data_IF_553930563986
#
_entry.id   IF_553930563986
#
_cell.length_a   1.000
_cell.length_b   1.000
_cell.length_c   1.000
_cell.angle_alpha   90.00
_cell.angle_beta   90.00
_cell.angle_gamma   90.00
#
_symmetry.space_group_name_H-M   'P 1'
#
loop_
_entity.id
_entity.type
_entity.pdbx_description
1 polymer ?
#
# COMPACT_ATOMS: atom_id res chain seq x y z
N UNK A 1 0.98 30.82 0.22
CA UNK A 1 1.83 30.65 2.23
C UNK A 1 2.59 29.19 1.46
N UNK A 2 4.29 29.71 2.06
CA UNK A 2 5.02 28.85 1.76
C UNK A 2 5.00 27.83 3.45
N UNK A 3 5.17 26.24 2.90
CA UNK A 3 4.90 25.88 3.89
C UNK A 3 6.21 25.26 4.29
N UNK A 4 6.22 25.21 5.95
CA UNK A 4 7.92 24.98 6.56
C UNK A 4 8.07 23.48 5.80
N UNK A 5 9.51 23.40 5.78
CA UNK A 5 9.79 22.09 5.02
C UNK A 5 10.34 21.58 6.24
N UNK A 6 10.38 19.95 7.12
CA UNK A 6 10.86 19.79 8.07
C UNK A 6 12.14 18.91 7.37
N UNK A 7 13.38 18.43 8.01
CA UNK A 7 13.84 17.11 7.68
C UNK A 7 13.85 16.24 8.67
N UNK A 8 14.19 14.76 8.30
CA UNK A 8 14.26 14.00 8.93
C UNK A 8 15.26 14.20 10.33
N UNK A 9 16.26 14.86 10.41
CA UNK A 9 16.68 15.04 11.75
C UNK A 9 16.30 16.25 11.91
N UNK A 10 15.55 17.15 11.92
CA UNK A 10 14.33 17.97 13.04
C UNK A 10 13.43 17.80 13.33
N UNK A 11 12.59 16.77 12.99
CA UNK A 11 11.55 15.80 13.08
C UNK A 11 12.04 14.85 14.71
N UNK A 12 13.09 14.47 13.87
CA UNK A 12 13.56 13.21 15.18
C UNK A 12 14.11 13.99 16.62
N UNK A 13 14.87 14.92 16.09
CA UNK A 13 15.47 16.09 17.27
C UNK A 13 14.05 16.42 17.58
N UNK A 14 12.76 17.26 17.55
CA UNK A 14 11.60 17.47 18.33
C UNK A 14 10.95 16.44 18.67
N UNK A 15 11.12 15.18 18.35
CA UNK A 15 9.79 14.11 19.20
C UNK A 15 11.07 13.41 20.19
N UNK A 16 12.35 13.79 20.18
CA UNK A 16 13.10 13.56 21.03
C UNK A 16 13.12 14.58 22.43
N UNK A 17 13.40 15.64 21.93
CA UNK A 17 13.07 17.01 22.87
C UNK A 17 11.55 16.84 23.52
N UNK A 18 10.71 16.14 23.15
CA UNK A 18 9.59 16.43 23.70
C UNK A 18 8.94 15.28 24.69
N UNK A 19 10.23 14.58 25.01
CA UNK A 19 10.37 13.70 26.21
C UNK A 19 10.90 13.90 27.22
N UNK A 20 11.88 15.13 26.94
CA UNK A 20 12.92 15.53 28.17
C UNK A 20 11.67 16.97 28.77
N UNK A 21 10.98 17.70 27.91
CA UNK A 21 10.28 19.34 28.40
C UNK A 21 8.56 19.30 28.17
N UNK A 22 8.11 17.89 27.40
CA UNK A 22 6.62 17.92 26.93
C UNK A 22 6.15 18.33 25.82
N UNK A 23 5.38 18.11 25.45
CA UNK A 23 4.68 18.15 24.25
C UNK A 23 4.50 19.56 23.35
N UNK A 24 3.95 20.26 24.82
CA UNK A 24 3.20 21.71 24.37
C UNK A 24 4.49 22.40 24.08
N UNK A 25 5.60 22.53 24.84
CA UNK A 25 6.66 23.35 25.06
C UNK A 25 7.64 23.23 24.21
N UNK A 26 7.53 21.87 23.66
CA UNK A 26 8.45 21.56 22.66
C UNK A 26 7.67 22.03 20.98
N UNK A 27 6.53 21.71 20.93
CA UNK A 27 5.83 22.65 20.02
C UNK A 27 5.67 24.24 19.82
N UNK A 28 6.02 24.89 20.87
CA UNK A 28 6.28 26.70 21.20
C UNK A 28 7.47 26.56 20.73
N UNK A 29 8.47 25.86 21.28
CA UNK A 29 9.91 26.30 20.98
C UNK A 29 10.32 26.34 19.56
N UNK A 30 9.70 25.32 18.53
CA UNK A 30 10.04 25.25 17.34
C UNK A 30 8.88 25.78 16.64
N UNK A 31 7.97 26.16 16.98
CA UNK A 31 7.12 26.69 15.91
C UNK A 31 6.45 25.55 15.31
N UNK A 32 6.08 24.55 16.22
CA UNK A 32 5.19 23.13 15.51
C UNK A 32 3.83 22.94 15.91
N UNK A 33 2.40 22.98 15.29
CA UNK A 33 1.55 22.67 15.91
C UNK A 33 1.23 21.20 15.88
N UNK A 34 0.16 21.39 17.40
CA UNK A 34 -0.13 20.07 18.10
C UNK A 34 -0.31 19.07 16.87
N UNK A 35 -0.99 19.19 16.39
CA UNK A 35 -0.96 18.19 14.92
C UNK A 35 -0.74 17.42 14.30
N UNK A 36 0.65 18.65 13.34
CA UNK A 36 1.64 17.92 12.89
C UNK A 36 2.30 17.00 14.09
N UNK A 37 2.70 17.65 14.72
CA UNK A 37 3.66 16.80 16.12
C UNK A 37 3.09 15.06 16.22
N UNK A 38 1.42 14.92 16.83
CA UNK A 38 0.98 14.12 17.04
C UNK A 38 1.36 13.05 15.35
N UNK A 39 0.87 13.76 14.39
CA UNK A 39 1.05 12.94 12.98
C UNK A 39 2.85 12.17 12.81
N UNK A 40 3.49 13.19 13.12
CA UNK A 40 4.97 12.31 13.42
C UNK A 40 5.55 11.78 14.34
N UNK A 41 4.61 11.74 15.62
CA UNK A 41 4.93 10.53 16.80
C UNK A 41 3.88 9.08 16.50
N UNK A 42 2.53 9.43 15.60
CA UNK A 42 2.41 8.54 15.18
C UNK A 42 2.99 7.51 14.50
N UNK A 43 3.39 8.18 13.17
CA UNK A 43 3.88 7.54 11.99
C UNK A 43 5.58 7.10 12.71
N UNK A 44 6.12 7.23 13.39
CA UNK A 44 7.17 7.28 14.10
C UNK A 44 7.22 5.95 15.21
N UNK A 45 5.59 5.64 15.95
CA UNK A 45 5.59 4.69 16.90
C UNK A 45 5.12 3.71 15.99
N UNK A 46 4.94 3.55 14.24
CA UNK A 46 4.14 2.48 13.80
C UNK A 46 5.44 2.29 12.61
N UNK A 47 6.11 3.18 12.71
CA UNK A 47 7.50 2.54 11.14
C UNK A 47 8.38 3.00 11.94
N UNK A 48 9.01 3.91 12.82
CA UNK A 48 10.31 4.21 13.29
C UNK A 48 10.56 5.41 12.60
N UNK A 49 12.12 5.37 12.56
CA UNK A 49 12.61 6.56 11.69
C UNK A 49 11.55 6.53 10.30
N UNK A 50 11.82 5.49 9.79
CA UNK A 50 11.75 5.20 7.70
C UNK A 50 9.85 5.44 8.23
N UNK A 51 9.36 6.12 9.24
CA UNK A 51 7.47 6.88 9.14
C UNK A 51 7.57 8.08 9.33
N UNK A 52 9.01 8.73 9.45
CA UNK A 52 9.25 9.78 9.62
C UNK A 52 9.82 10.91 7.92
N UNK A 53 10.38 9.86 7.39
CA UNK A 53 11.08 9.97 6.19
C UNK A 53 10.01 10.34 5.29
N UNK A 54 9.77 11.39 4.25
CA UNK A 54 9.19 11.71 3.31
C UNK A 54 8.94 10.36 2.25
N UNK A 55 8.00 9.79 2.68
CA UNK A 55 7.37 8.91 1.41
C UNK A 55 6.91 9.29 0.40
N UNK A 56 7.19 10.25 -0.53
CA UNK A 56 6.83 10.28 -1.70
C UNK A 56 6.01 9.02 -2.31
N UNK A 57 4.46 8.91 -2.04
CA UNK A 57 4.32 6.97 -2.99
C UNK A 57 5.10 7.28 -3.83
N UNK A 58 6.50 5.98 -3.74
CA UNK A 58 7.09 6.46 -4.53
C UNK A 58 6.72 4.34 -5.07
N UNK A 59 5.64 4.53 -5.17
CA UNK A 59 5.24 3.23 -6.27
C UNK A 59 5.25 3.86 -7.52
N UNK A 60 7.08 3.39 -8.12
CA UNK A 60 7.21 4.02 -9.40
C UNK A 60 6.18 3.62 -10.30
N UNK A 61 5.93 4.96 -11.41
CA UNK A 61 4.92 4.82 -12.34
C UNK A 61 4.90 3.24 -13.17
N UNK A 62 6.40 2.41 -13.17
CA UNK A 62 6.58 1.33 -13.66
C UNK A 62 5.65 -0.11 -12.49
N UNK A 63 5.33 0.23 -11.51
CA UNK A 63 5.29 -0.43 -10.04
C UNK A 63 3.28 -0.42 -10.41
N UNK A 64 2.69 1.01 -10.98
CA UNK A 64 1.74 0.92 -10.88
C UNK A 64 0.87 0.37 -12.56
N UNK A 65 2.10 0.55 -13.07
CA UNK A 65 1.56 0.15 -14.60
C UNK A 65 1.83 -1.61 -14.69
N UNK A 66 3.12 -2.56 -14.06
CA UNK A 66 2.98 -3.47 -13.31
C UNK A 66 2.06 -4.40 -12.56
N UNK A 67 1.06 -3.62 -11.49
CA UNK A 67 -0.18 -3.93 -10.92
C UNK A 67 -1.25 -3.88 -11.82
N UNK A 68 -1.42 -2.78 -12.60
CA UNK A 68 -2.55 -2.94 -13.74
C UNK A 68 -2.36 -4.18 -14.23
N UNK A 69 -1.50 -3.98 -15.23
CA UNK A 69 -1.29 -5.22 -16.50
C UNK A 69 -1.82 -6.50 -15.34
N UNK A 70 -1.20 -6.82 -14.22
CA UNK A 70 -1.11 -8.10 -13.59
C UNK A 70 -2.84 -8.39 -13.44
N UNK A 71 -2.92 -7.03 -12.56
CA UNK A 71 -4.71 -7.27 -12.84
C UNK A 71 -5.77 -7.43 -14.15
N UNK A 72 -5.22 -6.86 -15.23
CA UNK A 72 -6.09 -7.29 -16.34
C UNK A 72 -5.78 -8.55 -17.01
N UNK A 73 -4.19 -9.31 -16.48
CA UNK A 73 -4.10 -10.37 -16.80
C UNK A 73 -4.43 -11.40 -16.16
N UNK A 74 -5.03 -11.53 -14.71
CA UNK A 74 -5.71 -11.68 -13.72
C UNK A 74 -6.89 -12.25 -14.78
N UNK A 75 -7.66 -10.80 -14.80
CA UNK A 75 -9.15 -11.09 -15.15
C UNK A 75 -9.13 -11.91 -16.34
N UNK A 76 -8.60 -11.85 -17.49
CA UNK A 76 -8.59 -12.73 -19.25
C UNK A 76 -8.19 -14.10 -18.38
N UNK A 77 -7.36 -14.43 -17.36
CA UNK A 77 -7.40 -15.93 -17.06
C UNK A 77 -8.71 -16.21 -16.92
N UNK A 78 -8.97 -15.76 -15.81
CA UNK A 78 -10.16 -16.13 -15.27
C UNK A 78 -11.05 -16.60 -15.93
N UNK A 79 -11.71 -15.49 -16.87
CA UNK A 79 -12.65 -15.48 -18.20
C UNK A 79 -12.53 -16.64 -18.80
N UNK A 80 -11.43 -17.50 -19.58
CA UNK A 80 -10.73 -18.12 -20.03
C UNK A 80 -10.98 -19.14 -19.57
N UNK A 81 -10.96 -19.55 -18.21
CA UNK A 81 -11.30 -20.80 -17.75
C UNK A 81 -12.39 -20.58 -17.01
N UNK A 82 -13.25 -19.56 -17.38
CA UNK A 82 -14.90 -19.88 -17.33
C UNK A 82 -14.92 -20.24 -18.42
N UNK A 83 -14.95 -19.88 -19.61
CA UNK A 83 -15.03 -20.09 -20.84
C UNK A 83 -14.67 -21.71 -21.24
N UNK A 84 -13.90 -22.04 -20.74
CA UNK A 84 -12.98 -23.42 -20.98
C UNK A 84 -14.00 -24.47 -20.37
N UNK A 85 -14.52 -24.05 -18.77
CA UNK A 85 -15.58 -25.37 -18.11
C UNK A 85 -16.87 -24.65 -18.95
N UNK A 86 -17.06 -23.95 -19.12
CA UNK A 86 -18.41 -24.16 -19.94
C UNK A 86 -18.52 -24.99 -21.30
N UNK A 87 -17.14 -24.49 -21.97
CA UNK A 87 -17.06 -25.43 -23.08
C UNK A 87 -16.85 -26.91 -23.02
N UNK A 88 -16.29 -27.78 -22.05
CA UNK A 88 -16.35 -28.69 -20.82
C UNK A 88 -17.40 -29.45 -20.61
N UNK A 89 -18.40 -28.83 -20.05
CA UNK A 89 -19.84 -29.01 -19.72
C UNK A 89 -20.40 -29.26 -20.97
N UNK A 90 -20.59 -28.39 -21.98
CA UNK A 90 -21.06 -28.53 -23.28
C UNK A 90 -20.49 -29.60 -24.30
N UNK A 91 -19.86 -30.32 -24.02
CA UNK A 91 -19.11 -31.44 -24.47
C UNK A 91 -19.24 -32.39 -23.95
N UNK A 92 -19.14 -32.62 -22.52
CA UNK A 92 -20.23 -33.81 -21.82
C UNK A 92 -21.47 -33.86 -22.29
N UNK A 93 -22.10 -32.78 -22.10
CA UNK A 93 -23.52 -33.07 -22.50
C UNK A 93 -23.77 -33.04 -23.62
N UNK A 94 -23.02 -33.08 -25.06
CA UNK A 94 -23.22 -33.29 -26.06
C UNK A 94 -22.80 -34.87 -26.56
N UNK A 95 -21.97 -35.32 -26.10
CA UNK A 95 -20.96 -36.28 -25.87
C UNK A 95 -21.45 -37.70 -24.81
N UNK A 96 -22.26 -37.12 -23.70
CA UNK A 96 -22.75 -38.13 -22.79
C UNK A 96 -21.86 -39.35 -22.14
N UNK A 97 -21.21 -38.90 -21.19
CA UNK A 97 -20.01 -39.61 -20.76
C UNK A 97 -19.81 -41.46 -21.74
N UNK A 98 -19.31 -41.41 -23.10
CA UNK A 98 -18.21 -42.55 -22.97
C UNK A 98 -17.32 -42.44 -22.49
N UNK A 99 -17.40 -42.98 -21.60
CA UNK A 99 -15.97 -43.29 -21.08
C UNK A 99 -15.34 -44.43 -21.88
N UNK A 100 -14.19 -43.71 -21.92
CA UNK A 100 -13.24 -43.90 -23.16
C UNK A 100 -12.35 -45.53 -22.00
N UNK A 101 -12.52 -46.23 -21.46
CA UNK A 101 -11.98 -47.20 -20.38
C UNK A 101 -13.24 -48.12 -20.64
N UNK A 102 -14.26 -47.98 -21.03
CA UNK A 102 -15.37 -49.23 -21.20
C UNK A 102 -15.23 -50.24 -22.68
N UNK A 103 -14.06 -50.29 -23.01
CA UNK A 103 -14.03 -51.36 -24.33
C UNK A 103 -12.90 -51.88 -23.99
#
# INVERSE_FOLDING_TARGET
>A
MKYKKWTLKEKLEILSTSEEMGVVETCRKYSVSTGTFYSWKKKFEHKGEAGLKVTYDTKSKELKEAEEENRVLRKLLSDREIELEVQRELLKKKFGTSDPRKI
#
